data_IF_574397183933
#
_entry.id   IF_574397183933
#
_cell.length_a   1.000
_cell.length_b   1.000
_cell.length_c   1.000
_cell.angle_alpha   90.00
_cell.angle_beta   90.00
_cell.angle_gamma   90.00
#
_symmetry.space_group_name_H-M   'P 1'
#
loop_
_entity.id
_entity.type
_entity.pdbx_description
1 polymer ?
#
# COMPACT_ATOMS: atom_id res chain seq x y z
N UNK A 1 -22.51 2.40 16.73
CA UNK A 1 -23.56 2.02 15.16
C UNK A 1 -24.69 2.92 16.20
N UNK A 2 -25.40 2.73 17.44
CA UNK A 2 -26.51 3.74 17.67
C UNK A 2 -26.22 5.23 17.34
N UNK A 3 -24.68 5.43 18.10
CA UNK A 3 -25.05 7.02 17.53
C UNK A 3 -24.77 7.12 15.96
N UNK A 4 -25.13 7.19 15.32
CA UNK A 4 -25.16 6.83 13.46
C UNK A 4 -26.73 6.83 13.24
N UNK A 5 -27.29 6.37 14.08
CA UNK A 5 -29.36 5.55 13.85
C UNK A 5 -29.47 6.73 13.99
N UNK A 6 -28.92 7.34 15.88
CA UNK A 6 -29.75 8.71 16.04
C UNK A 6 -29.40 9.69 15.46
N UNK A 7 -28.52 10.05 15.23
CA UNK A 7 -27.90 11.04 13.91
C UNK A 7 -28.85 11.30 12.28
N UNK A 8 -28.98 10.20 12.39
CA UNK A 8 -29.86 10.38 10.44
C UNK A 8 -31.76 9.66 10.87
N UNK A 9 -31.80 9.82 12.54
CA UNK A 9 -32.82 9.78 12.57
C UNK A 9 -34.22 10.60 12.00
N UNK A 10 -35.27 10.47 11.66
CA UNK A 10 -35.68 11.50 10.38
C UNK A 10 -35.40 12.11 9.08
N UNK A 11 -34.10 11.68 9.38
CA UNK A 11 -33.29 12.07 8.29
C UNK A 11 -33.67 11.28 7.00
N UNK A 12 -33.95 11.85 5.48
CA UNK A 12 -34.20 10.89 4.25
C UNK A 12 -32.58 10.36 3.95
N UNK A 13 -32.46 8.99 3.42
CA UNK A 13 -31.84 8.39 2.79
C UNK A 13 -30.36 9.02 1.84
N UNK A 14 -30.97 10.44 1.24
CA UNK A 14 -29.86 11.81 0.43
C UNK A 14 -29.48 11.97 1.08
N UNK A 15 -29.63 12.41 2.51
CA UNK A 15 -28.57 12.48 3.51
C UNK A 15 -27.24 11.78 4.29
N UNK A 16 -27.83 10.48 3.98
CA UNK A 16 -27.09 9.43 4.49
C UNK A 16 -25.61 9.22 4.00
N UNK A 17 -26.72 8.71 2.24
CA UNK A 17 -25.83 9.16 1.18
C UNK A 17 -24.14 10.05 0.96
N UNK A 18 -24.89 11.02 1.07
CA UNK A 18 -23.88 12.88 1.00
C UNK A 18 -23.22 12.43 2.07
N UNK A 19 -23.19 12.26 3.72
CA UNK A 19 -22.17 12.42 4.09
C UNK A 19 -21.26 10.73 4.04
N UNK A 20 -21.79 9.78 3.48
CA UNK A 20 -21.17 8.70 3.26
C UNK A 20 -20.67 9.02 1.69
N UNK A 21 -20.85 9.25 0.80
CA UNK A 21 -19.79 10.32 0.08
C UNK A 21 -18.72 11.20 0.20
N UNK A 22 -18.95 11.89 0.68
CA UNK A 22 -18.40 12.90 1.51
C UNK A 22 -17.45 12.11 1.90
N UNK A 23 -17.65 11.58 3.23
CA UNK A 23 -16.16 11.20 4.00
C UNK A 23 -15.70 10.21 3.01
N UNK A 24 -16.08 9.41 2.14
CA UNK A 24 -15.04 8.19 1.41
C UNK A 24 -14.13 9.33 0.90
N UNK A 25 -14.80 10.06 0.25
CA UNK A 25 -13.75 10.80 -0.97
C UNK A 25 -12.54 11.57 0.01
N UNK A 26 -13.11 12.07 1.13
CA UNK A 26 -12.05 13.00 1.96
C UNK A 26 -10.95 11.73 2.43
N UNK A 27 -11.44 10.53 3.15
CA UNK A 27 -10.24 9.83 3.57
C UNK A 27 -9.28 8.89 1.67
N UNK A 28 -10.08 9.12 0.93
CA UNK A 28 -8.90 9.33 0.11
C UNK A 28 -8.41 9.58 -1.26
N UNK A 29 -8.96 11.15 -0.81
CA UNK A 29 -8.05 12.41 -1.16
C UNK A 29 -6.68 12.49 -1.34
N UNK A 30 -6.09 12.31 0.07
CA UNK A 30 -4.52 12.52 -0.12
C UNK A 30 -3.92 10.81 -0.28
N UNK A 31 -4.54 10.04 -0.31
CA UNK A 31 -4.13 8.46 -0.83
C UNK A 31 -4.08 9.45 -2.85
N UNK A 32 -4.77 9.71 -3.42
CA UNK A 32 -5.14 9.52 -4.62
C UNK A 32 -4.07 10.86 -5.05
N UNK A 33 -4.15 12.10 -4.38
CA UNK A 33 -2.97 13.08 -4.30
C UNK A 33 -1.63 12.31 -4.47
N UNK A 34 -1.24 11.94 -3.29
CA UNK A 34 0.28 10.95 -3.53
C UNK A 34 0.66 10.18 -4.56
N UNK A 35 -0.41 9.60 -4.74
CA UNK A 35 -0.32 8.43 -6.02
C UNK A 35 -0.27 9.39 -7.30
N UNK A 36 -0.92 10.38 -7.41
CA UNK A 36 -0.41 11.57 -8.51
C UNK A 36 1.03 12.14 -8.42
N UNK A 37 1.36 12.50 -7.57
CA UNK A 37 2.89 12.65 -6.69
C UNK A 37 3.73 12.09 -7.76
N UNK A 38 3.43 10.67 -7.30
CA UNK A 38 4.58 9.64 -7.58
C UNK A 38 4.26 9.32 -9.13
N UNK A 39 3.05 9.53 -9.74
CA UNK A 39 3.32 8.94 -11.15
C UNK A 39 3.25 10.05 -11.81
N UNK A 40 4.06 11.57 -11.42
CA UNK A 40 4.05 12.76 -12.23
C UNK A 40 5.74 12.85 -12.54
N UNK A 41 6.34 12.11 -11.64
CA UNK A 41 7.60 11.52 -11.23
C UNK A 41 8.05 9.89 -11.07
N UNK A 42 8.12 9.77 -12.42
CA UNK A 42 8.77 8.40 -12.63
C UNK A 42 9.75 8.20 -12.14
N UNK A 43 10.85 9.25 -12.17
CA UNK A 43 12.04 8.96 -11.26
C UNK A 43 12.19 9.16 -9.96
N UNK A 44 11.26 9.53 -9.58
CA UNK A 44 11.21 8.80 -7.72
C UNK A 44 10.52 7.50 -7.73
N UNK A 45 9.70 7.89 -8.37
CA UNK A 45 8.85 6.52 -7.92
C UNK A 45 10.27 5.05 -8.56
N UNK A 46 10.75 4.70 -9.24
CA UNK A 46 11.68 4.19 -9.59
C UNK A 46 12.73 3.85 -8.38
N UNK A 47 13.47 5.71 -8.03
CA UNK A 47 14.12 5.31 -6.89
C UNK A 47 13.41 4.46 -5.70
N UNK A 48 12.59 4.96 -5.58
CA UNK A 48 11.79 4.27 -4.38
C UNK A 48 11.73 2.68 -4.48
N UNK A 49 11.34 2.16 -5.84
CA UNK A 49 11.25 0.68 -6.39
C UNK A 49 12.41 0.25 -5.98
N UNK A 50 13.47 0.79 -6.98
CA UNK A 50 15.12 0.33 -6.50
C UNK A 50 15.44 0.14 -4.99
N UNK A 51 15.25 1.06 -4.72
CA UNK A 51 15.72 0.76 -2.98
C UNK A 51 15.03 -0.28 -1.82
N UNK A 52 13.77 -0.21 -2.63
CA UNK A 52 12.63 -1.59 -1.98
C UNK A 52 13.39 -2.89 -2.71
N UNK A 53 13.25 -2.77 -3.56
CA UNK A 53 14.33 -4.19 -4.58
C UNK A 53 15.37 -4.61 -3.98
N UNK A 54 15.92 -3.70 -3.79
CA UNK A 54 17.65 -3.99 -2.97
C UNK A 54 17.47 -4.66 -1.37
N UNK A 55 15.99 -3.96 -0.64
CA UNK A 55 16.46 -4.78 0.90
C UNK A 55 15.15 -6.01 0.66
N UNK A 56 14.44 -6.05 -0.43
CA UNK A 56 14.17 -7.64 -0.52
C UNK A 56 14.92 -8.60 -1.17
N UNK A 57 16.20 -8.50 -2.18
CA UNK A 57 17.10 -9.22 -2.28
C UNK A 57 18.09 -9.31 -1.25
N UNK A 58 18.28 -8.74 -0.07
CA UNK A 58 18.99 -8.68 0.94
C UNK A 58 18.46 -9.93 1.59
N UNK A 59 17.35 -9.52 2.40
CA UNK A 59 16.52 -10.68 2.59
C UNK A 59 16.47 -12.56 2.06
N UNK A 60 15.82 -12.03 0.75
CA UNK A 60 15.91 -13.21 0.16
C UNK A 60 17.23 -13.72 -0.50
N UNK A 61 18.18 -13.09 -0.07
CA UNK A 61 19.44 -14.00 -0.35
C UNK A 61 19.52 -14.76 0.78
N UNK A 62 19.78 -13.48 2.37
CA UNK A 62 19.82 -14.08 3.18
C UNK A 62 18.89 -15.38 3.45
N UNK A 63 17.57 -15.97 3.12
CA UNK A 63 16.63 -16.78 3.20
C UNK A 63 17.51 -18.30 2.19
N UNK A 64 18.10 -18.01 0.92
CA UNK A 64 18.21 -18.58 0.13
C UNK A 64 19.80 -19.55 0.62
N UNK A 65 20.53 -18.80 1.27
CA UNK A 65 21.39 -19.09 1.65
C UNK A 65 21.65 -20.43 2.54
N UNK A 66 20.79 -19.89 3.26
CA UNK A 66 19.73 -20.69 4.51
C UNK A 66 19.68 -22.14 4.09
N UNK A 67 18.50 -22.07 3.30
CA UNK A 67 18.20 -23.48 2.49
C UNK A 67 19.05 -24.06 1.48
N UNK A 68 19.90 -23.50 0.76
CA UNK A 68 21.07 -24.25 -0.12
C UNK A 68 22.38 -24.75 1.01
N UNK A 69 22.73 -24.10 2.50
CA UNK A 69 23.60 -24.88 3.16
C UNK A 69 22.39 -25.98 3.82
N UNK A 70 21.47 -25.76 4.10
CA UNK A 70 20.41 -27.01 4.64
C UNK A 70 20.07 -27.55 3.76
N UNK A 71 20.32 -28.14 2.04
CA UNK A 71 19.94 -28.98 1.02
C UNK A 71 21.04 -29.34 0.50
N UNK A 72 22.29 -28.67 0.93
CA UNK A 72 23.59 -29.03 0.40
C UNK A 72 24.15 -29.04 -0.92
N UNK A 73 23.35 -27.87 -1.42
CA UNK A 73 23.80 -27.69 -2.50
C UNK A 73 24.75 -26.31 -2.80
N UNK A 74 24.99 -26.15 -3.95
CA UNK A 74 25.86 -24.51 -4.38
C UNK A 74 25.30 -23.70 -4.49
N UNK A 75 24.98 -22.24 -4.40
CA UNK A 75 24.64 -21.77 -4.59
C UNK A 75 25.28 -20.94 -5.97
N UNK A 76 24.32 -20.82 -7.35
CA UNK A 76 25.13 -20.23 -8.47
C UNK A 76 25.54 -18.34 -7.95
N UNK A 77 26.73 -18.22 -8.34
CA UNK A 77 26.98 -16.61 -8.12
C UNK A 77 26.43 -15.70 -8.56
N UNK A 78 25.28 -14.70 -8.43
CA UNK A 78 24.36 -13.41 -8.96
C UNK A 78 25.38 -13.06 -9.92
N UNK A 79 24.63 -12.48 -11.01
CA UNK A 79 25.03 -11.11 -12.26
C UNK A 79 25.30 -10.27 -11.01
#
# INVERSE_FOLDING_TARGET
>A
MPALEERYAGRGYGDLKKDVAETVTSVFEPIRARTLELLDDPAELDRVLAGNAARAEERADAMLARVYDAVGLVRRAGR
#
